data_IF_039037774387
#
_entry.id   IF_039037774387
#
_cell.length_a   1.000
_cell.length_b   1.000
_cell.length_c   1.000
_cell.angle_alpha   90.00
_cell.angle_beta   90.00
_cell.angle_gamma   90.00
#
_symmetry.space_group_name_H-M   'P 1'
#
loop_
_entity.id
_entity.type
_entity.pdbx_description
1 polymer ?
#
# COMPACT_ATOMS: atom_id res chain seq x y z
N UNK A 1 0.76 -3.75 -5.60
CA UNK A 1 0.63 -3.60 -4.12
C UNK A 1 0.34 -4.67 -3.45
N UNK A 2 -0.16 -5.55 -3.37
CA UNK A 2 -0.50 -6.74 -2.69
C UNK A 2 -0.02 -8.11 -3.60
N UNK A 3 0.02 -8.08 -4.47
CA UNK A 3 0.21 -9.29 -5.46
C UNK A 3 -1.28 -10.09 -5.92
N UNK A 4 -2.09 -9.67 -4.91
CA UNK A 4 -3.53 -10.03 -5.01
C UNK A 4 -4.23 -10.06 -5.74
N UNK A 5 -5.29 -10.76 -6.42
CA UNK A 5 -6.33 -10.21 -7.63
C UNK A 5 -7.98 -10.20 -7.15
N UNK A 6 -9.09 -9.42 -7.47
CA UNK A 6 -9.90 -9.70 -6.60
C UNK A 6 -10.53 -11.11 -6.98
N UNK A 7 -10.32 -11.83 -7.80
CA UNK A 7 -10.76 -13.21 -8.35
C UNK A 7 -9.77 -14.35 -7.72
N UNK A 8 -8.55 -13.95 -6.38
CA UNK A 8 -8.35 -15.17 -5.77
C UNK A 8 -8.98 -16.02 -4.84
N UNK A 9 -9.06 -16.99 -5.07
CA UNK A 9 -9.60 -17.63 -3.71
C UNK A 9 -10.11 -17.16 -2.38
N UNK A 10 -9.08 -16.74 -2.07
CA UNK A 10 -9.08 -15.81 -0.39
C UNK A 10 -10.33 -15.47 -0.26
N UNK A 11 -10.74 -14.71 -1.53
CA UNK A 11 -11.45 -13.22 -1.92
C UNK A 11 -13.15 -14.13 -1.48
N UNK A 12 -13.40 -15.62 -0.96
CA UNK A 12 -14.55 -16.24 -1.36
C UNK A 12 -15.90 -15.63 0.51
N UNK A 13 -16.86 -16.13 0.45
CA UNK A 13 -17.59 -15.86 1.35
C UNK A 13 -17.69 -14.17 2.12
N UNK A 14 -17.57 -13.14 0.89
CA UNK A 14 -18.05 -11.62 1.00
C UNK A 14 -16.84 -10.97 1.45
N UNK A 15 -15.61 -11.73 1.59
CA UNK A 15 -14.22 -11.14 1.37
C UNK A 15 -14.51 -10.70 0.47
N UNK A 16 -13.39 -9.51 0.26
CA UNK A 16 -12.61 -8.51 -1.21
C UNK A 16 -11.51 -8.13 -0.59
N UNK A 17 -10.96 -7.91 -1.67
CA UNK A 17 -9.66 -7.28 -1.72
C UNK A 17 -9.44 -5.77 -0.48
N UNK A 18 -10.21 -5.24 -0.76
CA UNK A 18 -10.76 -3.55 0.00
C UNK A 18 -10.56 -4.01 1.60
N UNK A 19 -11.21 -5.11 1.96
CA UNK A 19 -11.67 -5.16 2.70
C UNK A 19 -9.69 -5.97 3.82
N UNK A 20 -9.25 -7.11 2.76
CA UNK A 20 -8.51 -7.57 3.03
C UNK A 20 -6.83 -6.88 3.38
N UNK A 21 -7.15 -5.06 2.71
CA UNK A 21 -6.04 -4.58 2.64
C UNK A 21 -6.42 -3.56 4.28
N UNK A 22 -8.18 -3.31 4.54
CA UNK A 22 -8.53 -2.09 5.45
C UNK A 22 -7.91 -2.62 6.68
N UNK A 23 -7.65 -3.91 6.74
CA UNK A 23 -7.51 -4.58 8.17
C UNK A 23 -6.58 -4.55 8.41
N UNK A 24 -5.20 -4.72 7.47
CA UNK A 24 -4.22 -4.77 7.66
C UNK A 24 -3.40 -2.97 7.86
N UNK A 25 -4.00 -2.23 7.44
CA UNK A 25 -3.59 -1.20 7.78
C UNK A 25 -3.61 -0.54 8.73
N UNK A 26 -2.99 0.75 9.23
CA UNK A 26 -1.21 0.77 8.16
C UNK A 26 0.00 -0.48 8.78
N UNK A 27 -0.72 -1.37 10.37
CA UNK A 27 0.65 -1.96 11.26
C UNK A 27 0.90 -3.59 9.94
N UNK A 28 0.08 -3.68 9.95
CA UNK A 28 0.63 -4.98 9.21
C UNK A 28 0.96 -4.94 7.73
N UNK A 29 0.84 -3.85 6.98
CA UNK A 29 1.40 -3.62 5.37
C UNK A 29 1.74 -4.22 4.92
N UNK A 30 3.31 -4.88 5.79
CA UNK A 30 4.11 -5.35 5.38
C UNK A 30 3.85 -6.95 4.71
N UNK A 31 2.87 -7.42 5.63
CA UNK A 31 2.38 -9.04 6.00
C UNK A 31 1.76 -9.33 4.32
N UNK A 32 1.15 -8.08 3.95
CA UNK A 32 0.33 -7.84 2.40
C UNK A 32 1.14 -7.49 1.27
N UNK A 33 2.49 -6.61 1.62
CA UNK A 33 2.81 -6.52 0.66
C UNK A 33 3.31 -7.41 -0.48
N UNK A 34 3.20 -7.52 -1.98
CA UNK A 34 3.69 -8.42 -2.52
C UNK A 34 4.93 -8.40 -2.83
N UNK A 35 5.60 -9.41 -2.42
CA UNK A 35 7.68 -9.47 -2.08
C UNK A 35 8.11 -8.81 -3.54
N UNK A 36 7.72 -9.01 -4.52
CA UNK A 36 8.14 -8.67 -5.75
C UNK A 36 7.82 -6.89 -6.09
N UNK A 37 7.68 -6.34 -5.35
CA UNK A 37 7.95 -4.61 -5.11
C UNK A 37 9.44 -4.22 -4.32
N UNK A 38 9.81 -5.21 -3.52
CA UNK A 38 10.73 -4.88 -2.66
C UNK A 38 12.16 -6.04 -3.13
N UNK A 39 13.25 -5.59 -2.83
CA UNK A 39 14.42 -5.65 -3.24
C UNK A 39 14.92 -7.06 -2.13
N UNK A 40 15.38 -8.09 -2.70
CA UNK A 40 15.53 -9.23 -1.61
C UNK A 40 16.29 -8.58 -0.25
N UNK A 41 16.98 -7.99 -0.48
CA UNK A 41 17.81 -6.79 0.59
C UNK A 41 16.92 -6.71 1.76
N UNK A 42 15.57 -6.03 1.05
CA UNK A 42 14.75 -5.53 1.83
C UNK A 42 13.98 -6.54 2.88
N UNK A 43 13.12 -7.36 1.63
CA UNK A 43 12.48 -8.28 2.14
C UNK A 43 13.10 -9.74 3.52
N UNK A 44 14.24 -10.15 3.38
CA UNK A 44 15.08 -10.57 4.47
C UNK A 44 15.20 -8.85 5.72
N UNK A 45 15.27 -7.97 5.52
CA UNK A 45 15.31 -7.26 6.71
C UNK A 45 13.95 -7.05 7.05
N UNK A 46 12.84 -7.40 6.22
CA UNK A 46 11.29 -7.92 7.03
C UNK A 46 10.77 -8.40 7.47
N UNK A 47 11.62 -9.75 7.11
CA UNK A 47 11.27 -11.22 8.19
C UNK A 47 12.52 -11.03 9.27
N UNK A 48 13.34 -10.70 9.72
CA UNK A 48 14.15 -10.21 10.68
C UNK A 48 13.26 -9.01 10.86
N UNK A 49 12.61 -8.86 12.37
CA UNK A 49 11.91 -7.56 12.89
C UNK A 49 12.39 -6.26 12.96
N UNK A 50 14.08 -6.39 12.54
CA UNK A 50 15.00 -5.33 12.38
C UNK A 50 14.38 -4.01 10.97
N UNK A 51 13.12 -3.35 11.19
CA UNK A 51 12.27 -2.41 10.50
C UNK A 51 13.61 -1.24 10.17
N UNK A 52 14.55 -1.31 10.76
CA UNK A 52 15.66 -0.23 10.43
C UNK A 52 16.25 -0.14 8.73
N UNK A 53 16.03 -1.47 8.43
CA UNK A 53 16.50 -2.01 7.17
C UNK A 53 15.85 -1.16 5.74
N UNK A 54 14.48 -0.99 5.95
CA UNK A 54 13.52 -0.32 4.66
C UNK A 54 14.10 1.21 5.39
N UNK A 55 14.34 1.76 3.68
CA UNK A 55 14.46 3.31 4.04
C UNK A 55 13.36 3.88 4.18
N UNK A 56 12.93 4.27 5.45
CA UNK A 56 11.77 5.21 5.96
C UNK A 56 11.09 5.92 4.99
N UNK A 57 11.63 6.40 3.34
CA UNK A 57 10.96 6.71 2.79
C UNK A 57 9.81 5.75 2.03
N UNK A 58 10.50 4.55 1.51
CA UNK A 58 9.62 3.36 1.12
C UNK A 58 8.48 3.32 2.22
N UNK A 59 8.60 2.88 3.28
CA UNK A 59 7.49 2.55 4.37
C UNK A 59 6.69 3.89 4.06
N UNK A 60 6.96 5.06 4.25
CA UNK A 60 5.88 6.13 3.98
C UNK A 60 5.01 6.03 2.41
N UNK A 61 5.79 5.93 1.45
CA UNK A 61 5.71 5.82 0.00
C UNK A 61 4.11 4.61 0.24
N UNK A 62 4.44 3.40 0.70
CA UNK A 62 4.17 2.54 0.96
C UNK A 62 2.73 2.40 1.51
N UNK A 63 2.69 3.11 2.76
CA UNK A 63 1.43 3.42 3.63
C UNK A 63 0.69 4.48 2.95
N UNK A 64 1.21 5.29 1.91
CA UNK A 64 0.43 6.51 1.31
C UNK A 64 -0.41 5.84 0.31
N UNK A 65 0.60 4.66 -0.65
CA UNK A 65 0.13 4.04 -1.95
C UNK A 65 -1.22 3.47 -1.39
N UNK A 66 -1.42 2.32 -0.13
CA UNK A 66 -2.27 1.88 0.78
C UNK A 66 -3.81 2.43 0.94
N UNK A 67 -2.96 3.85 1.64
CA UNK A 67 -4.40 4.63 1.89
C UNK A 67 -4.92 5.47 1.01
N UNK A 68 -4.32 5.56 -0.67
CA UNK A 68 -5.28 6.03 -1.65
C UNK A 68 -5.69 4.69 -2.26
N UNK A 69 -5.34 3.29 -2.49
CA UNK A 69 -5.91 2.28 -2.74
C UNK A 69 -7.40 2.00 -1.83
N UNK A 70 -7.52 2.26 -0.58
CA UNK A 70 -8.58 2.11 0.18
C UNK A 70 -9.69 3.00 0.25
N UNK A 71 -9.55 4.36 -0.05
CA UNK A 71 -10.38 5.16 -0.05
C UNK A 71 -11.09 5.32 -1.58
N UNK A 72 -9.79 5.07 -2.82
CA UNK A 72 -10.62 4.49 -3.99
C UNK A 72 -11.38 3.43 -4.27
N UNK A 73 -11.46 2.48 -3.31
CA UNK A 73 -12.00 1.30 -3.57
C UNK A 73 -13.17 1.36 -2.33
N UNK A 74 -13.33 2.53 -1.55
CA UNK A 74 -14.70 2.50 -0.99
C UNK A 74 -16.46 1.98 -2.11
N UNK A 75 -17.11 1.36 -0.94
CA UNK A 75 -18.24 0.72 -1.73
C UNK A 75 -19.30 2.13 -2.78
N UNK A 76 -19.35 2.97 -1.98
CA UNK A 76 -20.04 4.06 -1.97
C UNK A 76 -18.96 5.24 -2.67
N UNK A 77 -19.78 5.88 -4.10
CA UNK A 77 -18.66 6.58 -5.15
C UNK A 77 -18.73 7.88 -4.34
N UNK A 78 -19.59 8.11 -3.53
CA UNK A 78 -19.56 9.43 -3.20
C UNK A 78 -18.54 9.28 -1.45
N UNK A 79 -17.95 8.59 -1.39
CA UNK A 79 -16.94 8.33 -0.43
C UNK A 79 -15.23 7.88 -1.23
N UNK A 80 -15.17 7.83 -2.32
CA UNK A 80 -14.38 7.87 -3.34
C UNK A 80 -13.58 8.99 -3.55
N UNK A 81 -12.60 8.97 -3.38
CA UNK A 81 -11.63 10.32 -3.44
C UNK A 81 -11.61 10.27 -5.09
N UNK A 82 -11.82 11.72 -5.53
CA UNK A 82 -11.68 11.94 -6.75
C UNK A 82 -10.39 12.04 -7.58
N UNK A 83 -10.60 11.52 -9.08
CA UNK A 83 -9.41 11.39 -9.96
C UNK A 83 -8.49 12.36 -9.89
N UNK A 84 -8.53 13.84 -9.62
CA UNK A 84 -8.01 14.71 -9.30
C UNK A 84 -6.63 14.77 -8.33
N UNK A 85 -7.83 14.68 -7.04
CA UNK A 85 -6.64 14.05 -6.33
C UNK A 85 -5.99 13.23 -5.94
N UNK A 86 -6.76 11.90 -6.61
CA UNK A 86 -5.78 10.75 -6.66
C UNK A 86 -4.67 10.99 -7.39
N UNK A 87 -4.60 11.69 -8.75
CA UNK A 87 -3.54 11.99 -9.79
C UNK A 87 -2.53 13.01 -8.92
N UNK A 88 -3.14 13.60 -8.36
CA UNK A 88 -2.16 14.98 -7.43
C UNK A 88 -1.80 13.60 -6.08
N UNK A 89 -1.89 13.13 -5.59
CA UNK A 89 -1.69 12.60 -4.34
C UNK A 89 -0.05 11.50 -4.86
N UNK A 90 -1.11 10.89 -5.79
CA UNK A 90 0.37 9.73 -6.53
C UNK A 90 1.32 10.41 -6.93
N UNK A 91 1.56 11.76 -7.30
CA UNK A 91 2.49 12.94 -7.51
C UNK A 91 3.61 13.22 -6.83
N UNK A 92 2.87 13.83 -5.91
CA UNK A 92 3.26 13.52 -4.18
C UNK A 92 4.59 12.59 -3.98
N UNK A 93 3.70 11.33 -4.07
CA UNK A 93 4.28 10.08 -3.66
C UNK A 93 5.36 9.92 -4.65
N UNK A 94 4.88 9.81 -5.82
CA UNK A 94 6.29 9.39 -6.98
C UNK A 94 7.75 10.76 -6.51
N UNK A 95 7.46 12.23 -6.33
CA UNK A 95 8.36 13.14 -6.29
C UNK A 95 9.19 12.71 -5.19
N UNK A 96 8.52 12.53 -3.52
CA UNK A 96 9.04 12.05 -2.32
C UNK A 96 9.83 11.04 -2.67
N UNK A 97 9.59 9.78 -3.53
CA UNK A 97 10.35 8.55 -3.81
C UNK A 97 11.24 8.97 -4.47
N UNK A 98 11.66 9.62 -5.23
CA UNK A 98 12.56 9.49 -6.37
C UNK A 98 13.26 11.41 -5.79
N UNK A 99 12.97 11.90 -4.77
CA UNK A 99 13.74 13.14 -4.56
C UNK A 99 14.31 13.16 -2.95
N UNK A 100 13.32 12.11 -2.35
CA UNK A 100 13.61 12.47 -0.88
C UNK A 100 13.36 13.07 0.12
N UNK A 101 12.04 14.29 -0.48
CA UNK A 101 11.70 15.06 0.27
C UNK A 101 10.30 14.39 0.09
N UNK A 102 9.79 14.69 1.45
CA UNK A 102 8.25 15.02 1.94
C UNK A 102 7.88 16.16 2.88
N UNK A 103 7.26 16.71 1.96
CA UNK A 103 6.23 18.45 2.08
C UNK A 103 5.09 18.55 2.29
#
# INVERSE_FOLDING_TARGET
LTGRRPTDEVFEDGQNLHNFVAISFPDNLMKILDPRLVSRDVEVAMQDENRENLIPTIEECLVSLFRIGIICSMESPKERMNIADVTGELSKIKKAFFNGEIN
#
